data_IF_722203118059
#
_entry.id   IF_722203118059
#
_cell.length_a   1.000
_cell.length_b   1.000
_cell.length_c   1.000
_cell.angle_alpha   90.00
_cell.angle_beta   90.00
_cell.angle_gamma   90.00
#
_symmetry.space_group_name_H-M   'P 1'
#
loop_
_entity.id
_entity.type
_entity.pdbx_description
1 polymer ?
#
# COMPACT_ATOMS: atom_id res chain seq x y z
N UNK A 1 -15.36 -5.79 51.55
CA UNK A 1 -15.95 -4.12 50.60
C UNK A 1 -14.93 -3.68 49.80
N UNK A 2 -13.47 -3.93 50.60
CA UNK A 2 -12.29 -3.59 50.12
C UNK A 2 -11.89 -4.06 49.01
N UNK A 3 -12.15 -5.68 49.43
CA UNK A 3 -11.77 -6.80 48.09
C UNK A 3 -12.12 -6.86 46.59
N UNK A 4 -12.91 -6.27 46.94
CA UNK A 4 -14.06 -6.26 45.81
C UNK A 4 -13.70 -4.70 44.92
N UNK A 5 -13.57 -3.68 45.29
CA UNK A 5 -13.54 -2.55 44.93
C UNK A 5 -11.76 -3.12 44.15
N UNK A 6 -11.03 -3.63 44.70
CA UNK A 6 -9.78 -3.69 44.59
C UNK A 6 -9.64 -4.98 42.98
N UNK A 7 -10.69 -5.84 43.17
CA UNK A 7 -11.19 -6.75 42.00
C UNK A 7 -11.66 -6.27 40.64
N UNK A 8 -13.05 -4.69 40.92
CA UNK A 8 -13.33 -4.60 39.90
C UNK A 8 -11.99 -3.71 39.10
N UNK A 9 -11.31 -2.76 39.70
CA UNK A 9 -10.41 -1.83 39.56
C UNK A 9 -9.57 -2.57 38.65
N UNK A 10 -8.94 -4.12 39.05
CA UNK A 10 -7.97 -4.91 37.88
C UNK A 10 -8.63 -5.21 37.13
N UNK A 11 -9.82 -5.65 36.60
CA UNK A 11 -10.37 -5.68 35.87
C UNK A 11 -10.91 -4.46 34.79
N UNK A 12 -10.46 -3.17 35.50
CA UNK A 12 -11.18 -1.97 34.23
C UNK A 12 -9.60 -1.98 33.44
N UNK A 13 -8.92 -2.27 34.35
CA UNK A 13 -7.11 -2.05 33.76
C UNK A 13 -6.91 -3.03 32.64
N UNK A 14 -7.60 -4.34 32.64
CA UNK A 14 -7.23 -4.89 31.40
C UNK A 14 -7.94 -5.23 30.42
N UNK A 15 -9.00 -3.68 30.43
CA UNK A 15 -9.83 -3.87 29.16
C UNK A 15 -9.76 -2.43 28.97
N UNK A 16 -8.52 -1.53 28.99
CA UNK A 16 -7.93 -0.53 28.74
C UNK A 16 -6.70 -1.07 27.73
N UNK A 17 -6.01 -1.80 27.81
CA UNK A 17 -4.84 -2.65 26.63
C UNK A 17 -5.22 -3.31 25.93
N UNK A 18 -6.61 -3.25 25.01
CA UNK A 18 -7.21 -3.66 23.75
C UNK A 18 -7.42 -3.08 23.13
N UNK A 19 -7.08 -1.58 23.13
CA UNK A 19 -7.68 -0.66 21.97
C UNK A 19 -6.23 -0.65 20.49
N UNK A 20 -5.26 -1.77 20.37
CA UNK A 20 -4.31 -1.52 19.39
C UNK A 20 -5.35 -1.31 18.39
N UNK A 21 -5.44 0.24 17.84
CA UNK A 21 -5.73 0.37 16.10
C UNK A 21 -5.36 -0.58 15.19
N UNK A 22 -6.08 -1.57 15.01
CA UNK A 22 -5.68 -2.54 13.30
C UNK A 22 -5.53 -0.96 12.05
N UNK A 23 -3.94 -1.21 12.10
CA UNK A 23 -3.55 -0.23 11.10
C UNK A 23 -3.05 -1.53 10.28
N UNK A 24 -3.98 -1.31 9.00
CA UNK A 24 -3.74 -2.21 7.92
C UNK A 24 -2.78 -1.80 6.70
N UNK A 25 -2.12 -2.67 6.24
CA UNK A 25 -0.73 -2.72 5.30
C UNK A 25 -1.59 -1.46 4.33
N UNK A 26 -0.37 -0.97 3.98
CA UNK A 26 -0.58 0.33 2.11
C UNK A 26 -0.60 -0.53 1.67
N UNK A 27 -1.60 -0.05 0.35
CA UNK A 27 -1.97 -0.99 -0.83
C UNK A 27 -1.32 0.04 -2.15
N UNK A 28 -1.42 -0.99 -3.11
CA UNK A 28 -0.95 -0.20 -4.31
C UNK A 28 -2.01 -0.60 -5.76
N UNK A 29 -2.08 -0.13 -6.46
CA UNK A 29 -2.81 -0.42 -7.61
C UNK A 29 -2.28 0.84 -8.81
N UNK A 30 -2.53 -0.39 -10.03
CA UNK A 30 -1.90 0.69 -11.24
C UNK A 30 -2.40 0.80 -12.17
N UNK A 31 -2.87 2.35 -12.40
CA UNK A 31 -3.81 2.03 -13.39
C UNK A 31 -3.02 2.97 -15.21
N UNK A 32 -3.13 2.32 -16.18
CA UNK A 32 -2.49 2.01 -17.72
C UNK A 32 -3.02 3.29 -18.10
N UNK A 33 -2.76 4.49 -18.72
CA UNK A 33 -3.02 5.40 -19.57
C UNK A 33 -2.50 5.48 -20.72
N UNK A 34 -1.60 4.46 -20.93
CA UNK A 34 -0.79 4.06 -22.23
C UNK A 34 -1.81 3.25 -23.24
N UNK A 35 -1.65 3.77 -24.76
CA UNK A 35 -2.28 2.41 -25.76
C UNK A 35 -1.66 1.39 -25.84
N UNK A 36 -0.89 0.95 -24.85
CA UNK A 36 -0.47 -0.69 -24.73
C UNK A 36 -0.37 -1.26 -23.31
N UNK A 37 -0.36 -2.55 -23.33
CA UNK A 37 -0.46 -2.94 -22.17
C UNK A 37 1.03 -2.56 -21.68
N UNK A 38 1.00 -2.70 -20.11
CA UNK A 38 2.20 -2.52 -19.16
C UNK A 38 2.05 -3.32 -18.36
N UNK A 39 3.47 -3.45 -17.96
CA UNK A 39 3.62 -4.55 -16.45
C UNK A 39 4.55 -3.69 -15.85
N UNK A 40 4.50 -3.65 -14.44
CA UNK A 40 4.61 -3.11 -13.61
C UNK A 40 5.58 -3.92 -12.81
N UNK A 41 6.77 -3.89 -11.86
CA UNK A 41 7.51 -4.88 -10.89
C UNK A 41 7.21 -3.14 -9.65
N UNK A 42 7.40 -4.40 -8.53
CA UNK A 42 6.91 -3.57 -7.21
C UNK A 42 8.42 -4.35 -6.15
N UNK A 43 8.92 -3.21 -6.02
CA UNK A 43 9.92 -3.53 -5.03
C UNK A 43 9.69 -2.77 -3.70
N UNK A 44 9.95 -3.28 -2.69
CA UNK A 44 10.28 -2.44 -1.23
C UNK A 44 10.85 -3.09 -0.58
N UNK A 45 11.73 -2.50 0.03
CA UNK A 45 13.01 -2.12 0.93
C UNK A 45 14.38 -3.02 -0.16
N UNK A 46 14.33 -2.47 -1.23
CA UNK A 46 15.47 -3.39 -2.24
C UNK A 46 15.01 -4.97 -2.85
N UNK A 47 13.96 -5.25 -2.17
CA UNK A 47 13.23 -6.53 -2.61
C UNK A 47 12.49 -6.44 -3.73
N UNK A 48 12.02 -7.65 -4.44
CA UNK A 48 11.26 -7.61 -5.48
C UNK A 48 9.89 -7.98 -4.26
N UNK A 49 8.94 -7.78 -4.30
CA UNK A 49 7.73 -8.30 -3.58
C UNK A 49 6.68 -8.51 -4.30
N UNK A 50 6.16 -8.42 -5.99
CA UNK A 50 5.19 -8.55 -7.17
C UNK A 50 5.46 -7.95 -8.29
N UNK A 51 4.64 -8.87 -9.00
CA UNK A 51 4.80 -8.22 -10.51
C UNK A 51 3.01 -7.80 -10.48
N UNK A 52 2.91 -6.60 -11.52
CA UNK A 52 1.31 -6.70 -12.31
C UNK A 52 1.56 -6.98 -13.72
N UNK A 53 1.25 -7.67 -14.64
CA UNK A 53 1.42 -8.01 -15.85
C UNK A 53 0.21 -7.66 -16.40
N UNK A 54 0.28 -7.53 -17.63
CA UNK A 54 -0.89 -7.25 -19.06
C UNK A 54 -1.85 -6.36 -17.93
N UNK A 55 -1.49 -5.38 -17.97
CA UNK A 55 -2.56 -4.25 -17.49
C UNK A 55 -2.99 -3.45 -18.88
N UNK A 56 -3.94 -3.78 -19.38
CA UNK A 56 -4.53 -3.06 -20.89
C UNK A 56 -5.24 -1.57 -20.38
N UNK A 57 -4.78 -1.36 -22.01
CA UNK A 57 -5.23 0.01 -22.09
C UNK A 57 -6.45 0.60 -21.58
N UNK A 58 -6.16 1.30 -20.72
CA UNK A 58 -7.33 2.39 -20.03
C UNK A 58 -7.42 1.60 -18.50
N UNK A 59 -6.73 0.20 -18.25
CA UNK A 59 -7.67 -0.35 -16.91
C UNK A 59 -6.95 0.30 -15.65
N UNK A 60 -7.56 0.31 -14.44
CA UNK A 60 -7.24 0.29 -13.64
C UNK A 60 -6.78 -1.17 -12.84
N UNK A 61 -6.48 -1.68 -12.20
CA UNK A 61 -6.03 -2.95 -11.26
C UNK A 61 -7.04 -2.79 -10.03
N UNK A 62 -7.50 -3.95 -9.68
CA UNK A 62 -7.57 -3.95 -7.97
C UNK A 62 -6.31 -3.92 -6.73
N UNK A 63 -6.47 -3.21 -6.16
CA UNK A 63 -5.53 -2.97 -4.88
C UNK A 63 -4.69 -4.30 -4.43
N UNK A 64 -3.29 -4.05 -4.21
CA UNK A 64 -2.60 -5.17 -3.68
C UNK A 64 -1.60 -4.89 -2.39
N UNK A 65 -1.83 -5.75 -1.21
CA UNK A 65 -0.92 -4.95 -0.20
C UNK A 65 0.81 -4.80 -0.37
N UNK A 66 0.88 -3.95 0.16
CA UNK A 66 2.68 -3.98 -0.15
C UNK A 66 3.05 -3.43 1.81
N UNK A 67 4.42 -3.81 1.27
CA UNK A 67 5.16 -3.41 3.06
C UNK A 67 4.98 -2.08 2.56
N UNK A 68 5.23 -2.01 4.34
CA UNK A 68 5.48 -0.35 5.14
C UNK A 68 6.92 0.23 4.36
N UNK A 69 6.82 1.55 3.75
CA UNK A 69 8.83 1.85 3.86
C UNK A 69 8.69 2.23 2.30
N UNK A 70 10.16 2.39 2.11
CA UNK A 70 10.51 2.48 0.67
C UNK A 70 10.12 1.52 -0.52
N UNK A 71 9.20 2.26 -1.08
CA UNK A 71 8.82 1.23 -2.42
C UNK A 71 8.61 1.71 -3.48
N UNK A 72 9.46 1.09 -4.18
CA UNK A 72 9.91 1.81 -6.06
C UNK A 72 8.99 0.97 -6.83
N UNK A 73 8.30 1.15 -7.72
CA UNK A 73 7.18 0.95 -8.97
C UNK A 73 7.94 1.12 -10.32
N UNK A 74 8.62 -0.05 -11.16
CA UNK A 74 9.00 0.21 -12.44
C UNK A 74 8.25 -0.29 -13.35
N UNK A 75 7.94 0.58 -14.42
CA UNK A 75 7.18 0.22 -15.36
C UNK A 75 8.02 -0.32 -16.40
N UNK A 76 8.24 -1.46 -16.67
CA UNK A 76 9.22 -2.23 -16.91
C UNK A 76 8.91 -1.80 -18.84
N UNK A 77 8.25 -1.64 -19.36
CA UNK A 77 7.74 -0.93 -20.77
C UNK A 77 8.40 0.24 -21.58
N UNK A 78 8.74 0.97 -20.52
CA UNK A 78 9.44 2.15 -20.32
C UNK A 78 10.90 2.55 -19.53
N UNK A 79 11.31 0.92 -18.82
CA UNK A 79 12.24 1.13 -18.25
C UNK A 79 12.68 2.54 -17.35
N UNK A 80 11.28 2.99 -16.69
CA UNK A 80 11.00 4.25 -15.93
C UNK A 80 10.17 3.83 -14.10
N UNK A 81 11.14 4.54 -13.60
CA UNK A 81 10.39 4.21 -12.12
C UNK A 81 10.09 5.26 -11.07
N UNK A 82 9.26 4.55 -10.04
CA UNK A 82 9.19 6.06 -9.20
C UNK A 82 9.43 5.50 -7.88
N UNK A 83 10.13 6.25 -7.03
CA UNK A 83 10.00 5.68 -5.75
C UNK A 83 9.20 6.84 -4.50
N UNK A 84 8.84 5.69 -3.72
CA UNK A 84 8.29 6.58 -2.77
C UNK A 84 7.75 5.96 -1.18
N UNK A 85 7.25 6.36 -0.12
CA UNK A 85 7.06 5.85 1.14
C UNK A 85 5.83 5.79 1.47
N UNK A 86 5.94 3.91 1.33
CA UNK A 86 4.53 3.41 2.11
C UNK A 86 3.69 3.54 3.16
N UNK A 87 3.00 4.33 3.29
CA UNK A 87 2.48 4.49 4.98
C UNK A 87 1.06 3.29 5.30
N UNK A 88 1.08 3.04 6.39
CA UNK A 88 -0.03 2.31 7.01
C UNK A 88 -1.15 2.93 6.73
N UNK A 89 -2.41 2.08 6.15
CA UNK A 89 -3.48 1.99 6.00
C UNK A 89 -3.54 3.24 5.11
N UNK A 90 -2.86 3.73 4.06
CA UNK A 90 -2.97 4.62 2.71
C UNK A 90 -2.68 3.56 1.53
N UNK A 91 -3.79 3.91 0.31
CA UNK A 91 -3.68 3.68 -0.89
C UNK A 91 -3.08 4.50 -1.75
N UNK A 92 -2.57 4.09 -2.72
CA UNK A 92 -1.50 4.09 -3.62
C UNK A 92 -1.86 3.83 -4.68
N UNK A 93 -2.33 4.42 -6.04
CA UNK A 93 -2.60 4.21 -7.47
C UNK A 93 -0.88 5.24 -8.43
N UNK A 94 -0.21 3.86 -8.72
CA UNK A 94 0.43 4.24 -9.53
C UNK A 94 -0.13 4.75 -11.35
N UNK A 95 -0.15 5.58 -11.83
CA UNK A 95 -0.51 6.10 -13.19
C UNK A 95 0.62 6.14 -13.81
N UNK A 96 0.04 5.05 -15.16
CA UNK A 96 1.38 4.77 -15.82
C UNK A 96 0.91 5.86 -17.02
N UNK A 97 1.27 6.94 -18.17
CA UNK A 97 1.32 7.37 -18.90
C UNK A 97 1.78 7.58 -20.24
N UNK A 98 1.45 8.02 -21.78
CA UNK A 98 2.02 8.28 -22.36
C UNK A 98 3.11 9.74 -22.56
N UNK A 99 4.69 9.08 -22.82
CA UNK A 99 5.46 10.45 -22.86
C UNK A 99 5.80 11.10 -21.46
N UNK A 100 5.16 10.14 -20.33
CA UNK A 100 5.60 10.96 -18.73
C UNK A 100 6.33 9.80 -18.28
N UNK A 101 6.90 10.25 -17.49
CA UNK A 101 7.46 9.21 -16.24
C UNK A 101 5.98 8.46 -15.45
N UNK A 102 6.65 7.32 -14.40
CA UNK A 102 5.34 6.75 -13.88
C UNK A 102 5.19 7.90 -12.53
N UNK A 103 3.93 8.31 -12.26
CA UNK A 103 3.57 9.14 -11.10
C UNK A 103 2.65 8.45 -9.96
N UNK A 104 2.35 9.15 -8.97
CA UNK A 104 1.87 8.48 -7.81
C UNK A 104 1.04 9.14 -6.99
N UNK A 105 -0.31 8.64 -7.21
CA UNK A 105 -2.00 9.73 -6.54
C UNK A 105 -1.62 8.88 -5.12
N UNK A 106 -2.26 9.73 -4.62
CA UNK A 106 -2.44 8.58 -2.84
C UNK A 106 -3.87 8.42 -3.06
N UNK A 107 -4.94 7.81 -2.85
CA UNK A 107 -6.10 7.95 -3.04
C UNK A 107 -6.46 8.07 -1.25
N UNK A 108 -7.15 9.08 -1.12
CA UNK A 108 -7.96 9.77 0.23
C UNK A 108 -9.18 8.71 0.74
#
# INVERSE_FOLDING_TARGET
MKKIIISILSLIFLLLIAGCSRSTEPQIRITNKQAGKVDVKIQASGKIEFNISDVEPGQTTDYQAISEGNVSATAIVQNQSISFLAAKSTRYTIVISTDAPPSLRIDK
#
